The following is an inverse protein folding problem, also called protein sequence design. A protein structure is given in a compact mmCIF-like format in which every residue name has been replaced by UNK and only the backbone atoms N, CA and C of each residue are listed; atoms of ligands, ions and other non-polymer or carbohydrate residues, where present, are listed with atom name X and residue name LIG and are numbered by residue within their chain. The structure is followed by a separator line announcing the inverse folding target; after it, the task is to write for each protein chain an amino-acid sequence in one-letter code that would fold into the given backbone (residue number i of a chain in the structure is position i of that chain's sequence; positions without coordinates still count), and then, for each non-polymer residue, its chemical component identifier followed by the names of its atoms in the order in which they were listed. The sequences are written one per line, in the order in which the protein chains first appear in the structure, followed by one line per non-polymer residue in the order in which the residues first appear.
data_IF_064167866602
#
_entry.id   IF_064167866602
#
_cell.length_a   1.000
_cell.length_b   1.000
_cell.length_c   1.000
_cell.angle_alpha   90.00
_cell.angle_beta   90.00
_cell.angle_gamma   90.00
#
_symmetry.space_group_name_H-M   'P 1'
#
loop_
_entity.id
_entity.type
_entity.pdbx_description
1 polymer ?
#
# COMPACT_ATOMS: atom_id res chain seq x y z
N UNK A 1 27.60 68.81 -11.55
CA UNK A 1 26.66 69.38 -12.12
C UNK A 1 25.58 68.30 -12.06
N UNK A 2 24.86 68.87 -11.04
CA UNK A 2 23.92 69.20 -10.76
C UNK A 2 22.74 68.32 -10.33
N UNK A 3 22.48 67.79 -9.55
CA UNK A 3 21.20 67.77 -8.33
C UNK A 3 19.51 68.09 -9.22
N UNK A 4 19.25 67.11 -8.64
CA UNK A 4 17.58 67.85 -8.19
C UNK A 4 16.91 66.35 -7.42
N UNK A 5 17.33 67.15 -5.92
CA UNK A 5 16.51 66.55 -4.79
C UNK A 5 14.58 66.98 -4.90
N UNK A 6 13.53 65.63 -5.14
CA UNK A 6 12.25 66.34 -5.01
C UNK A 6 11.43 65.49 -3.80
N UNK A 7 11.90 66.26 -2.81
CA UNK A 7 11.01 65.94 -1.25
C UNK A 7 9.38 65.73 -1.45
N UNK A 8 8.61 65.40 -1.56
CA UNK A 8 6.76 65.44 -0.81
C UNK A 8 6.36 64.91 -0.18
N UNK A 9 6.24 64.57 1.14
CA UNK A 9 4.86 65.27 2.02
C UNK A 9 4.57 63.99 2.44
N UNK A 10 4.79 63.34 3.78
CA UNK A 10 3.63 62.76 4.68
C UNK A 10 2.34 62.49 4.91
N UNK A 11 1.42 62.20 4.77
CA UNK A 11 0.00 62.01 5.94
C UNK A 11 -0.23 61.07 6.21
N UNK A 12 0.08 61.01 7.42
CA UNK A 12 -0.28 60.26 8.75
C UNK A 12 -2.22 60.75 8.25
N UNK A 13 -2.79 59.06 8.67
CA UNK A 13 -4.10 58.92 9.23
C UNK A 13 -3.98 57.27 9.83
N UNK A 14 -4.38 57.94 11.34
CA UNK A 14 -4.64 57.09 12.58
C UNK A 14 -5.97 57.13 12.64
N UNK A 15 -6.47 55.87 12.68
CA UNK A 15 -7.25 55.19 13.83
C UNK A 15 -8.56 54.20 12.80
N UNK A 16 -8.76 52.73 13.36
CA UNK A 16 -8.94 52.91 14.55
C UNK A 16 -9.40 50.98 14.57
N UNK A 17 -9.36 50.49 15.91
CA UNK A 17 -9.76 49.26 16.36
C UNK A 17 -10.62 48.32 15.28
N UNK A 18 -9.99 46.95 15.58
CA UNK A 18 -10.36 46.23 17.03
C UNK A 18 -11.36 45.49 16.08
N UNK A 19 -11.00 43.97 15.34
CA UNK A 19 -12.43 42.75 15.28
C UNK A 19 -11.16 41.66 15.97
N UNK A 20 -11.21 41.33 17.04
CA UNK A 20 -10.64 39.92 17.77
C UNK A 20 -11.58 38.47 16.34
N UNK A 21 -11.06 38.50 15.66
CA UNK A 21 -11.04 37.06 14.75
C UNK A 21 -10.57 36.09 15.84
N UNK A 22 -11.77 35.38 16.06
CA UNK A 22 -11.25 33.81 16.66
C UNK A 22 -10.60 32.64 15.26
N UNK A 23 -9.52 32.60 15.00
CA UNK A 23 -9.37 31.74 14.29
C UNK A 23 -9.24 30.29 14.90
N UNK A 24 -10.67 29.94 14.72
CA UNK A 24 -10.53 28.74 14.28
C UNK A 24 -9.87 27.70 13.66
N UNK A 25 -9.05 27.36 14.01
CA UNK A 25 -7.45 26.19 13.57
C UNK A 25 -9.09 24.65 13.14
N UNK A 26 -9.19 25.25 12.25
CA UNK A 26 -10.10 24.19 11.21
C UNK A 26 -8.64 22.85 11.51
N UNK A 27 -8.71 21.99 12.30
CA UNK A 27 -8.19 20.71 11.98
C UNK A 27 -8.44 20.47 10.75
N UNK A 28 -7.85 20.38 9.49
CA UNK A 28 -7.98 19.47 8.80
C UNK A 28 -7.71 18.17 8.42
N UNK A 29 -8.10 17.35 9.17
CA UNK A 29 -8.40 15.57 9.42
C UNK A 29 -8.10 15.88 7.79
N UNK A 30 -6.91 14.88 7.46
CA UNK A 30 -6.91 14.57 5.87
C UNK A 30 -7.71 13.69 6.20
N UNK A 31 -8.68 13.59 4.56
CA UNK A 31 -9.69 12.39 4.32
C UNK A 31 -8.87 11.42 3.68
N UNK A 32 -8.37 10.84 4.49
CA UNK A 32 -7.57 9.95 3.90
C UNK A 32 -8.97 9.18 3.42
N UNK A 33 -8.95 8.95 2.11
CA UNK A 33 -10.01 8.13 1.38
C UNK A 33 -9.94 6.67 1.69
N UNK A 34 -10.60 6.51 3.14
CA UNK A 34 -11.53 5.15 3.20
C UNK A 34 -12.70 4.93 1.94
N UNK A 35 -11.83 4.21 1.28
CA UNK A 35 -12.65 3.30 0.59
C UNK A 35 -14.16 3.16 0.86
N UNK A 36 -15.37 2.92 0.10
CA UNK A 36 -16.72 2.42 0.70
C UNK A 36 -16.19 1.53 1.59
N UNK A 37 -17.14 0.89 2.72
CA UNK A 37 -17.02 0.25 3.51
C UNK A 37 -17.23 -0.98 2.89
N UNK A 38 -16.48 -2.32 3.29
CA UNK A 38 -16.48 -4.07 3.02
C UNK A 38 -18.03 -4.19 3.22
N UNK A 39 -19.03 -4.47 1.81
CA UNK A 39 -20.26 -5.60 1.93
C UNK A 39 -20.33 -6.08 3.12
N UNK A 40 -21.20 -6.73 3.96
CA UNK A 40 -20.82 -8.18 4.56
C UNK A 40 -20.36 -9.57 3.84
N UNK A 41 -20.58 -9.33 2.36
CA UNK A 41 -19.92 -10.64 1.48
C UNK A 41 -18.46 -9.97 1.13
N UNK A 42 -18.37 -9.16 0.85
CA UNK A 42 -16.60 -8.61 1.10
C UNK A 42 -16.30 -8.99 2.36
N UNK A 43 -16.55 -8.85 3.43
CA UNK A 43 -16.01 -9.10 4.79
C UNK A 43 -15.49 -10.50 4.82
N UNK A 44 -16.76 -11.67 4.40
CA UNK A 44 -16.30 -12.69 4.21
C UNK A 44 -15.56 -13.22 3.44
N UNK A 45 -15.12 -13.05 2.31
CA UNK A 45 -14.07 -13.42 1.46
C UNK A 45 -13.21 -12.39 1.38
N UNK A 46 -12.45 -11.60 2.38
CA UNK A 46 -11.54 -10.89 2.85
C UNK A 46 -10.99 -11.71 4.03
N UNK A 47 -11.91 -12.33 4.77
CA UNK A 47 -11.65 -13.85 5.45
C UNK A 47 -11.43 -14.88 4.81
N UNK A 48 -11.49 -15.16 3.29
CA UNK A 48 -11.33 -16.79 2.47
C UNK A 48 -12.35 -17.50 2.31
N UNK A 49 -13.62 -16.71 3.03
CA UNK A 49 -14.73 -17.48 2.37
C UNK A 49 -15.54 -16.91 1.32
N UNK A 50 -15.26 -17.44 0.37
CA UNK A 50 -16.06 -17.08 -1.11
C UNK A 50 -16.68 -18.65 -1.63
N UNK A 51 -17.54 -18.10 -2.57
CA UNK A 51 -17.60 -19.40 -4.23
C UNK A 51 -16.65 -18.63 -4.81
N UNK A 52 -16.37 -19.49 -5.92
CA UNK A 52 -15.18 -19.37 -7.10
C UNK A 52 -16.29 -17.97 -8.11
N UNK A 53 -17.36 -18.33 -8.44
CA UNK A 53 -18.12 -17.75 -9.50
C UNK A 53 -18.33 -16.22 -8.70
N UNK A 54 -18.25 -15.90 -7.45
CA UNK A 54 -18.27 -14.76 -6.82
C UNK A 54 -16.74 -13.39 -7.21
N UNK A 55 -15.50 -14.40 -7.67
CA UNK A 55 -14.69 -13.80 -8.37
C UNK A 55 -14.50 -12.96 -9.12
N UNK A 56 -14.03 -11.90 -9.36
CA UNK A 56 -14.14 -11.21 -10.63
C UNK A 56 -12.82 -10.80 -11.23
N UNK A 57 -12.72 -10.35 -12.30
CA UNK A 57 -11.80 -9.70 -12.83
C UNK A 57 -11.14 -8.37 -12.74
N UNK A 58 -9.85 -7.88 -12.71
CA UNK A 58 -9.46 -6.88 -11.86
C UNK A 58 -8.65 -6.38 -13.02
N UNK A 59 -8.56 -4.67 -12.98
CA UNK A 59 -8.00 -3.86 -13.56
C UNK A 59 -6.61 -3.83 -12.93
N UNK A 60 -4.88 -3.42 -13.55
CA UNK A 60 -4.30 -2.67 -12.87
C UNK A 60 -4.27 -1.17 -11.80
N UNK A 61 -4.94 -0.83 -12.68
CA UNK A 61 -5.92 0.17 -11.49
C UNK A 61 -6.47 0.45 -10.56
N UNK A 62 -6.89 -0.63 -9.87
CA UNK A 62 -7.58 -0.91 -8.45
C UNK A 62 -6.14 -0.95 -7.71
N UNK A 63 -4.96 -1.15 -8.75
CA UNK A 63 -3.73 -0.94 -7.11
C UNK A 63 -3.15 0.24 -7.72
N UNK A 64 -3.86 1.48 -8.72
CA UNK A 64 -2.81 2.82 -9.27
C UNK A 64 -2.66 3.49 -7.68
N UNK A 65 -1.30 4.09 -7.71
CA UNK A 65 -0.66 4.67 -6.32
C UNK A 65 0.68 4.59 -6.17
N UNK A 66 1.03 5.28 -5.18
CA UNK A 66 2.56 4.77 -5.13
C UNK A 66 2.46 4.32 -3.14
N UNK A 67 2.99 3.16 -3.42
CA UNK A 67 3.09 2.18 -2.01
C UNK A 67 4.09 2.37 -1.39
N UNK A 68 4.45 2.05 -0.22
CA UNK A 68 5.58 1.68 0.99
C UNK A 68 6.06 0.50 1.12
N UNK A 69 6.96 -0.09 1.06
CA UNK A 69 7.33 -2.04 1.67
C UNK A 69 6.89 -1.73 3.16
N UNK A 70 6.33 -2.84 4.60
CA UNK A 70 6.48 -2.58 5.31
C UNK A 70 7.64 -3.13 5.94
N UNK A 71 8.18 -4.12 5.28
CA UNK A 71 9.30 -5.09 5.61
C UNK A 71 10.51 -3.80 6.24
N UNK A 72 10.43 -3.03 6.27
CA UNK A 72 11.60 -1.49 7.09
C UNK A 72 10.81 -1.25 8.65
N UNK A 73 9.67 -1.23 8.64
CA UNK A 73 8.73 -1.32 9.70
C UNK A 73 9.05 -1.95 10.66
N UNK A 74 8.80 -3.48 10.27
CA UNK A 74 9.01 -4.63 10.46
C UNK A 74 10.86 -4.74 11.69
N UNK A 75 11.85 -4.53 10.51
CA UNK A 75 13.20 -4.14 10.61
C UNK A 75 13.47 -3.80 11.85
N UNK A 76 12.76 -2.21 11.60
CA UNK A 76 13.02 -1.22 13.03
C UNK A 76 12.20 -1.45 14.71
N UNK A 77 10.93 -2.34 14.42
CA UNK A 77 10.84 -2.83 15.45
C UNK A 77 9.21 -2.21 15.68
N UNK A 78 8.81 -0.97 14.18
CA UNK A 78 7.42 -0.32 14.60
C UNK A 78 6.48 -1.11 14.48
N UNK A 79 6.62 -2.40 14.16
CA UNK A 79 5.56 -3.47 13.79
C UNK A 79 5.08 -4.69 15.26
N UNK A 80 6.36 -4.37 16.10
CA UNK A 80 6.55 -5.18 17.52
C UNK A 80 4.85 -5.31 18.17
N UNK A 81 4.04 -4.35 18.09
CA UNK A 81 2.65 -4.41 18.85
C UNK A 81 1.89 -4.88 17.85
N UNK A 82 2.08 -5.04 16.60
CA UNK A 82 1.06 -5.98 15.22
C UNK A 82 1.70 -7.31 15.89
N UNK A 83 3.18 -7.75 16.34
CA UNK A 83 3.26 -9.43 16.12
C UNK A 83 2.89 -9.84 17.53
N UNK A 84 2.87 -8.32 18.94
CA UNK A 84 2.39 -9.18 19.91
C UNK A 84 0.96 -9.43 19.92
N UNK A 85 0.10 -8.83 19.41
CA UNK A 85 -1.50 -8.86 19.14
C UNK A 85 -1.84 -10.33 18.68
N UNK A 86 -0.76 -10.94 17.56
CA UNK A 86 -0.54 -12.28 16.94
C UNK A 86 -0.36 -13.16 17.62
N UNK A 87 0.30 -12.68 18.84
CA UNK A 87 1.23 -13.92 19.78
C UNK A 87 -0.26 -13.85 21.06
N UNK A 88 -0.77 -13.11 21.14
CA UNK A 88 -1.93 -13.10 22.17
C UNK A 88 -3.19 -14.23 21.68
N UNK A 89 -3.00 -13.66 20.32
CA UNK A 89 -4.04 -14.60 19.39
C UNK A 89 -3.87 -16.10 19.36
N UNK A 90 -2.59 -16.49 19.49
CA UNK A 90 -1.96 -18.27 19.55
C UNK A 90 -0.69 -18.10 20.27
N UNK A 91 -0.54 -18.01 21.73
CA UNK A 91 -0.34 -18.38 22.91
C UNK A 91 0.75 -19.82 22.71
N UNK A 92 0.97 -20.89 21.35
CA UNK A 92 1.63 -21.69 21.52
C UNK A 92 2.83 -21.33 21.05
N UNK A 93 3.06 -19.79 20.57
CA UNK A 93 3.99 -19.36 19.85
C UNK A 93 4.84 -18.09 20.37
N UNK A 94 5.85 -18.47 20.12
CA UNK A 94 6.71 -17.00 21.17
C UNK A 94 7.04 -15.55 19.91
N UNK A 95 6.95 -14.55 20.63
CA UNK A 95 7.00 -13.96 19.97
C UNK A 95 8.55 -13.66 19.05
N UNK A 96 9.53 -14.53 19.02
CA UNK A 96 10.51 -14.84 18.39
C UNK A 96 9.80 -15.44 17.05
N UNK A 97 8.98 -16.24 17.19
CA UNK A 97 9.02 -16.80 16.20
C UNK A 97 7.79 -15.97 15.43
N UNK A 98 6.65 -15.76 15.62
CA UNK A 98 6.26 -15.07 15.09
C UNK A 98 6.55 -13.93 14.42
N UNK A 99 7.88 -13.17 14.96
CA UNK A 99 8.63 -12.13 14.48
C UNK A 99 9.60 -13.14 12.82
N UNK A 100 10.03 -13.66 13.40
CA UNK A 100 10.56 -14.65 12.29
C UNK A 100 9.90 -14.84 11.20
N UNK A 101 8.78 -15.50 11.09
CA UNK A 101 8.03 -15.63 10.60
C UNK A 101 7.25 -14.28 9.41
N UNK A 102 7.30 -13.43 10.16
CA UNK A 102 6.72 -12.34 9.21
C UNK A 102 7.95 -11.73 8.46
N UNK A 103 9.24 -12.15 9.39
CA UNK A 103 10.76 -11.52 8.41
C UNK A 103 10.77 -12.30 7.28
N UNK A 104 10.64 -13.23 7.02
CA UNK A 104 10.23 -14.75 6.16
C UNK A 104 9.68 -13.97 5.02
N UNK A 105 8.21 -13.69 5.08
CA UNK A 105 7.03 -13.18 4.71
C UNK A 105 7.26 -11.54 4.16
N UNK A 106 7.60 -10.76 4.69
CA UNK A 106 8.06 -9.44 4.07
C UNK A 106 8.98 -9.12 3.55
N UNK A 107 10.38 -9.89 3.84
CA UNK A 107 11.14 -9.49 2.96
C UNK A 107 11.62 -9.19 1.71
N UNK A 108 11.92 -8.03 0.72
CA UNK A 108 12.04 -7.39 0.07
C UNK A 108 13.16 -7.03 -0.24
N UNK A 109 13.67 -5.75 -1.35
CA UNK A 109 14.98 -5.78 -1.75
C UNK A 109 13.91 -4.23 -2.15
N UNK A 110 12.89 -4.32 -2.55
CA UNK A 110 11.58 -3.34 -3.37
C UNK A 110 11.46 -2.17 -2.14
N UNK A 111 11.57 -1.04 -2.21
CA UNK A 111 11.17 -0.47 -1.23
C UNK A 111 9.87 0.49 -1.67
N UNK A 112 9.60 0.92 -2.79
CA UNK A 112 8.42 1.31 -3.21
C UNK A 112 7.87 1.34 -4.69
N UNK A 113 7.04 0.74 -4.92
CA UNK A 113 6.35 0.51 -6.28
C UNK A 113 5.08 1.66 -6.54
N UNK A 114 5.71 2.30 -7.53
CA UNK A 114 4.35 2.99 -8.07
C UNK A 114 3.67 2.39 -9.71
N UNK A 115 2.52 2.93 -9.34
CA UNK A 115 1.22 2.26 -10.29
C UNK A 115 0.70 3.00 -10.82
N UNK A 116 0.84 3.39 -12.27
CA UNK A 116 -0.25 4.59 -12.81
C UNK A 116 -0.18 4.02 -14.68
N UNK A 117 -1.31 3.88 -14.86
CA UNK A 117 -1.78 4.08 -16.34
C UNK A 117 -1.08 2.42 -17.09
N UNK A 118 -1.47 1.13 -15.97
CA UNK A 118 -0.55 0.23 -16.47
C UNK A 118 0.66 0.28 -16.40
N UNK A 119 1.16 1.08 -16.01
CA UNK A 119 2.63 0.74 -15.78
C UNK A 119 3.36 0.56 -14.29
N UNK A 120 3.95 -0.12 -13.63
CA UNK A 120 4.55 -0.46 -12.54
C UNK A 120 5.75 -0.33 -12.72
N UNK A 121 6.47 0.77 -11.58
CA UNK A 121 7.88 0.99 -11.54
C UNK A 121 7.89 0.73 -9.86
N UNK A 122 9.13 -0.36 -10.05
CA UNK A 122 9.91 -0.45 -8.89
C UNK A 122 11.00 0.03 -8.22
N UNK A 123 11.05 0.48 -6.88
CA UNK A 123 12.41 1.27 -6.61
C UNK A 123 13.02 0.62 -5.59
N UNK A 124 13.97 0.36 -6.07
CA UNK A 124 15.26 -0.02 -4.83
C UNK A 124 16.63 0.81 -4.62
N UNK A 125 16.71 1.35 -3.33
CA UNK A 125 17.06 2.35 -3.10
C UNK A 125 17.47 3.77 -4.81
N UNK A 126 18.57 4.12 -4.85
CA UNK A 126 18.59 4.52 -5.87
C UNK A 126 18.19 4.48 -7.28
N UNK A 127 18.15 2.81 -7.55
CA UNK A 127 17.65 2.05 -8.80
C UNK A 127 15.84 2.36 -9.40
N UNK A 128 15.36 2.22 -10.18
CA UNK A 128 14.26 1.71 -10.71
C UNK A 128 14.57 0.48 -11.82
N UNK A 129 13.10 0.30 -11.98
CA UNK A 129 13.08 -0.40 -13.06
C UNK A 129 10.92 -0.68 -13.28
N UNK A 130 11.08 -0.15 -14.86
CA UNK A 130 9.72 -0.19 -14.72
C UNK A 130 9.12 -1.11 -16.14
N UNK A 131 7.71 -1.51 -16.23
CA UNK A 131 7.34 -1.89 -17.49
C UNK A 131 5.85 -1.94 -17.52
N UNK A 132 5.27 -2.10 -18.73
CA UNK A 132 3.74 -1.94 -18.89
C UNK A 132 3.08 -3.74 -18.84
N UNK A 133 2.07 -3.57 -17.86
CA UNK A 133 1.81 -5.06 -17.42
C UNK A 133 0.40 -5.12 -18.02
N UNK A 134 0.44 -6.37 -18.43
CA UNK A 134 -1.25 -7.06 -18.96
C UNK A 134 -1.54 -7.54 -18.16
N UNK A 135 -2.53 -7.80 -17.87
CA UNK A 135 -3.40 -8.78 -16.83
C UNK A 135 -3.82 -9.93 -17.82
N UNK A 136 -3.58 -11.20 -17.27
CA UNK A 136 -3.51 -12.26 -17.41
C UNK A 136 -4.39 -13.61 -17.20
N UNK A 137 -5.26 -12.57 -16.06
CA UNK A 137 -6.42 -13.50 -15.57
C UNK A 137 -6.01 -13.72 -13.84
N UNK A 138 -7.02 -14.71 -13.04
CA UNK A 138 -6.58 -14.92 -11.59
C UNK A 138 -6.37 -16.16 -11.28
N UNK A 139 -6.23 -16.75 -10.25
CA UNK A 139 -6.13 -17.87 -9.55
C UNK A 139 -6.64 -17.97 -8.54
N UNK A 140 -7.63 -18.65 -8.23
CA UNK A 140 -7.84 -19.01 -6.93
C UNK A 140 -7.19 -19.91 -6.00
N UNK A 141 -6.91 -19.90 -4.65
CA UNK A 141 -5.70 -20.89 -4.05
C UNK A 141 -6.67 -21.27 -3.02
N UNK A 142 -6.42 -22.43 -2.69
CA UNK A 142 -7.24 -22.69 -1.21
C UNK A 142 -6.25 -23.56 -0.22
N UNK A 143 -5.77 -22.75 0.96
CA UNK A 143 -5.06 -23.07 1.70
C UNK A 143 -5.55 -24.40 2.83
N UNK A 144 -4.41 -25.19 3.14
CA UNK A 144 -4.37 -25.97 3.98
C UNK A 144 -5.73 -25.94 5.31
N UNK A 145 -5.88 -24.73 5.47
CA UNK A 145 -6.97 -24.31 6.48
C UNK A 145 -8.22 -24.33 6.26
N UNK A 146 -8.50 -24.61 4.99
CA UNK A 146 -9.88 -24.81 3.83
C UNK A 146 -10.16 -23.25 3.49
N UNK A 147 -9.44 -22.19 4.23
CA UNK A 147 -9.79 -20.70 3.44
C UNK A 147 -8.98 -20.69 2.03
N UNK A 148 -9.73 -19.98 1.07
CA UNK A 148 -9.04 -19.32 -0.28
C UNK A 148 -8.60 -18.11 -0.05
N UNK A 149 -7.64 -17.87 -1.19
CA UNK A 149 -7.18 -16.74 -1.75
C UNK A 149 -7.06 -16.26 -3.45
N UNK A 150 -7.11 -15.42 -3.81
CA UNK A 150 -6.65 -14.90 -4.95
C UNK A 150 -5.54 -14.15 -5.60
N UNK A 151 -5.04 -14.85 -6.46
CA UNK A 151 -3.97 -14.22 -6.90
C UNK A 151 -4.48 -13.52 -8.45
N UNK A 152 -4.34 -12.14 -8.32
CA UNK A 152 -4.55 -11.57 -9.67
C UNK A 152 -3.39 -11.30 -10.40
N UNK A 153 -2.88 -11.72 -11.93
CA UNK A 153 -1.58 -12.18 -12.92
C UNK A 153 -1.51 -11.00 -14.10
N UNK A 154 -0.14 -10.48 -13.73
CA UNK A 154 0.28 -9.41 -14.69
C UNK A 154 1.44 -10.17 -15.22
N UNK A 155 1.48 -9.82 -16.36
CA UNK A 155 2.73 -10.03 -17.14
C UNK A 155 3.70 -8.90 -17.66
N UNK A 156 5.02 -8.39 -17.90
CA UNK A 156 5.51 -7.79 -18.23
C UNK A 156 5.45 -7.67 -19.98
N UNK A 157 5.06 -6.28 -20.31
CA UNK A 157 4.98 -6.61 -22.33
C UNK A 157 6.34 -5.97 -22.92
N UNK A 158 7.21 -5.98 -22.29
CA UNK A 158 8.38 -5.14 -22.66
C UNK A 158 9.29 -6.63 -22.61
N UNK A 159 10.15 -6.75 -23.36
CA UNK A 159 11.24 -7.81 -23.38
C UNK A 159 12.61 -7.88 -22.40
N UNK A 160 12.95 -6.43 -22.73
CA UNK A 160 14.06 -5.98 -22.17
C UNK A 160 14.41 -5.91 -20.97
N UNK A 161 12.83 -5.26 -20.86
CA UNK A 161 12.58 -4.32 -19.44
C UNK A 161 13.56 -5.44 -18.12
N UNK A 162 14.41 -4.42 -17.03
CA UNK A 162 15.01 -4.98 -16.09
C UNK A 162 13.89 -5.39 -14.64
N UNK A 163 12.58 -5.08 -15.24
CA UNK A 163 11.59 -5.04 -14.22
C UNK A 163 11.13 -6.30 -14.29
N UNK A 164 10.19 -6.79 -13.25
CA UNK A 164 9.97 -8.34 -13.14
C UNK A 164 9.23 -8.70 -14.01
N UNK A 165 9.11 -9.80 -14.78
CA UNK A 165 8.53 -10.43 -15.74
C UNK A 165 6.88 -10.79 -15.68
N UNK A 166 6.93 -11.33 -14.33
CA UNK A 166 5.65 -11.65 -13.68
C UNK A 166 5.12 -10.93 -12.27
N UNK A 167 4.51 -10.94 -12.20
CA UNK A 167 3.72 -10.09 -10.83
C UNK A 167 2.32 -11.00 -11.02
N UNK A 168 1.81 -11.11 -9.29
CA UNK A 168 0.97 -11.56 -8.94
C UNK A 168 0.21 -10.60 -7.75
N UNK A 169 -0.46 -9.86 -7.41
CA UNK A 169 -1.58 -9.41 -6.02
C UNK A 169 -2.46 -10.33 -5.68
N UNK A 170 -2.23 -9.95 -4.22
CA UNK A 170 -2.92 -10.52 -3.41
C UNK A 170 -3.75 -9.26 -2.66
N UNK A 171 -4.59 -8.80 -2.47
CA UNK A 171 -5.09 -7.75 -1.49
C UNK A 171 -6.43 -8.26 -0.90
N UNK A 172 -7.19 -9.63 -0.25
CA UNK A 172 -8.41 -10.05 0.42
C UNK A 172 -9.24 -9.63 -0.92
N UNK A 173 -9.43 -8.84 -1.54
CA UNK A 173 -10.30 -8.48 -2.67
C UNK A 173 -10.34 -9.29 -3.99
N UNK A 174 -11.76 -10.01 -3.99
CA UNK A 174 -12.36 -10.45 -4.97
C UNK A 174 -12.52 -9.77 -6.17
N UNK A 175 -12.99 -8.95 -6.19
CA UNK A 175 -13.63 -8.17 -7.50
C UNK A 175 -13.09 -6.64 -7.39
N UNK A 176 -13.47 -6.19 -8.68
CA UNK A 176 -12.97 -4.54 -8.89
C UNK A 176 -13.36 -3.61 -7.64
N UNK A 177 -12.45 -2.75 -6.90
CA UNK A 177 -12.16 -2.15 -5.75
C UNK A 177 -10.78 -1.76 -5.73
N UNK A 178 -10.50 -0.73 -5.72
CA UNK A 178 -9.61 -0.15 -4.70
C UNK A 178 -8.76 -0.77 -3.68
N UNK A 179 -7.23 -1.02 -4.43
CA UNK A 179 -6.33 -2.01 -3.23
C UNK A 179 -6.57 -0.90 -1.35
N UNK A 180 -6.30 -1.02 -0.45
CA UNK A 180 -5.81 -0.57 0.86
C UNK A 180 -4.66 -0.74 0.71
N UNK A 181 -4.11 -2.20 0.61
CA UNK A 181 -2.71 -2.78 0.93
C UNK A 181 -2.84 -4.04 0.49
N UNK A 182 -1.78 -4.65 -0.25
CA UNK A 182 -1.58 -5.77 -1.16
C UNK A 182 -0.21 -6.13 -0.63
N UNK A 183 -0.84 -7.67 -0.94
CA UNK A 183 0.87 -9.07 -1.08
C UNK A 183 1.07 -8.54 -2.31
N UNK A 184 2.56 -8.23 -2.85
CA UNK A 184 2.85 -8.99 -4.22
C UNK A 184 4.06 -10.19 -3.96
N UNK A 185 3.84 -11.02 -5.11
CA UNK A 185 4.55 -11.87 -5.83
C UNK A 185 5.46 -11.81 -7.02
N UNK A 186 6.76 -11.23 -7.66
CA UNK A 186 7.35 -11.25 -8.56
C UNK A 186 8.40 -12.18 -8.95
N UNK A 187 8.60 -12.14 -9.68
CA UNK A 187 9.42 -13.08 -10.34
C UNK A 187 9.86 -12.88 -12.10
N UNK A 188 10.89 -14.17 -12.62
CA UNK A 188 10.92 -13.96 -14.08
C UNK A 188 10.98 -15.66 -14.82
N UNK A 189 10.65 -16.29 -14.03
CA UNK A 189 10.53 -18.17 -14.52
C UNK A 189 8.91 -18.27 -15.08
N UNK A 190 8.14 -18.15 -14.47
CA UNK A 190 6.95 -18.35 -14.95
C UNK A 190 5.68 -18.16 -13.80
N UNK A 191 3.99 -17.86 -14.08
CA UNK A 191 3.20 -17.78 -13.51
C UNK A 191 3.05 -18.81 -12.64
N UNK A 192 3.30 -20.05 -12.71
CA UNK A 192 2.86 -21.55 -11.73
C UNK A 192 4.06 -21.15 -11.00
N UNK A 193 5.63 -20.55 -11.38
CA UNK A 193 6.60 -21.00 -10.04
C UNK A 193 5.83 -19.93 -9.12
N UNK A 194 5.07 -18.47 -9.41
CA UNK A 194 5.10 -17.21 -8.66
C UNK A 194 3.70 -18.35 -7.19
N UNK A 195 2.62 -19.26 -8.44
CA UNK A 195 1.53 -19.53 -7.84
C UNK A 195 1.96 -20.70 -6.68
N UNK A 196 3.28 -21.27 -6.83
CA UNK A 196 3.95 -22.07 -5.47
C UNK A 196 4.56 -21.15 -4.64
N UNK A 197 4.62 -20.05 -4.77
CA UNK A 197 5.47 -19.13 -3.70
C UNK A 197 4.16 -18.76 -2.70
N UNK A 198 4.84 -19.51 -1.50
CA UNK A 198 3.42 -19.24 -0.17
C UNK A 198 4.73 -19.05 0.96
N UNK A 199 5.41 -18.43 1.07
CA UNK A 199 6.37 -18.51 2.28
C UNK A 199 6.98 -16.96 2.35
N UNK A 200 7.09 -16.27 1.17
CA UNK A 200 7.18 -14.89 0.84
C UNK A 200 6.47 -14.34 0.42
N UNK A 201 5.56 -13.15 0.78
CA UNK A 201 4.49 -11.89 0.27
C UNK A 201 4.74 -11.27 1.01
N UNK A 202 6.00 -10.03 0.38
CA UNK A 202 6.34 -8.61 0.97
C UNK A 202 4.81 -7.81 0.57
N UNK A 203 4.58 -6.94 1.93
CA UNK A 203 3.40 -6.63 1.80
C UNK A 203 3.26 -5.18 1.57
N UNK A 204 2.35 -4.48 1.00
CA UNK A 204 2.50 -2.93 0.75
C UNK A 204 1.59 -2.08 0.80
N UNK A 205 1.25 -1.01 1.57
CA UNK A 205 0.97 0.30 2.01
C UNK A 205 0.65 1.24 1.51
N UNK A 206 0.06 2.33 1.53
CA UNK A 206 -0.28 3.45 0.47
C UNK A 206 1.07 4.47 0.98
N UNK A 207 2.14 4.84 0.30
CA UNK A 207 2.63 5.79 0.51
C UNK A 207 2.59 7.06 1.32
N UNK A 208 1.20 7.52 1.49
CA UNK A 208 1.19 9.00 2.04
C UNK A 208 0.96 8.19 3.37
N UNK A 209 0.08 6.98 3.79
CA UNK A 209 0.45 6.68 5.37
C UNK A 209 1.59 6.79 6.09
N UNK A 210 1.35 7.09 7.38
CA UNK A 210 2.68 7.59 8.30
C UNK A 210 2.68 6.11 9.34
N UNK A 211 3.52 5.58 9.80
CA UNK A 211 4.41 4.71 10.38
C UNK A 211 2.81 4.03 11.51
N UNK A 212 2.63 5.25 11.94
CA UNK A 212 1.35 4.98 13.22
C UNK A 212 -0.06 4.61 12.47
N UNK A 213 -0.33 5.00 11.17
CA UNK A 213 -1.19 4.43 10.93
C UNK A 213 -1.04 3.04 10.02
N UNK A 214 -0.40 2.71 9.51
CA UNK A 214 0.27 1.42 8.83
C UNK A 214 -0.25 0.29 10.64
N UNK A 215 0.07 0.33 11.21
CA UNK A 215 0.39 -0.12 12.52
C UNK A 215 -0.90 -0.37 12.91
N UNK A 216 -1.69 1.08 13.18
CA UNK A 216 -3.24 0.76 13.24
C UNK A 216 -4.33 0.00 12.38
N UNK A 217 -4.07 0.31 11.57
CA UNK A 217 -4.37 -0.61 10.07
C UNK A 217 -4.31 -2.29 10.26
N UNK A 218 -3.27 -2.47 10.20
CA UNK A 218 -2.95 -3.71 10.63
C UNK A 218 -3.05 -4.61 12.10
N UNK A 219 -3.40 -3.87 13.24
CA UNK A 219 -3.98 -4.02 14.17
C UNK A 219 -5.24 -4.42 13.78
N UNK A 220 -6.08 -3.67 12.93
CA UNK A 220 -7.34 -4.81 13.05
C UNK A 220 -7.90 -5.47 12.01
N UNK A 221 -7.00 -5.57 11.52
CA UNK A 221 -6.54 -7.12 9.98
C UNK A 221 -6.68 -8.25 10.97
#
# INVERSE_FOLDING_TARGET
MESLVVVSKIKKIVLSLGLIGLSSSVLAHGDHAHGKPLTEMEQKAAGGVFADKDVKDRNLSDWDGVWQSVYPLLVNGDLDPVLRKKVEKDPSKTFADVKAYYRKGYVTQVDTIGIEDGVMEFHIGAESSSCHYRYDGHKILTYASGKKGVRYLFTCQDANSPAPKFVQFSDHIIGPRKSSHFHIFTGNTSQEALLSEMDNWPTYYPWQMQTAEVVEEMLHH
#
